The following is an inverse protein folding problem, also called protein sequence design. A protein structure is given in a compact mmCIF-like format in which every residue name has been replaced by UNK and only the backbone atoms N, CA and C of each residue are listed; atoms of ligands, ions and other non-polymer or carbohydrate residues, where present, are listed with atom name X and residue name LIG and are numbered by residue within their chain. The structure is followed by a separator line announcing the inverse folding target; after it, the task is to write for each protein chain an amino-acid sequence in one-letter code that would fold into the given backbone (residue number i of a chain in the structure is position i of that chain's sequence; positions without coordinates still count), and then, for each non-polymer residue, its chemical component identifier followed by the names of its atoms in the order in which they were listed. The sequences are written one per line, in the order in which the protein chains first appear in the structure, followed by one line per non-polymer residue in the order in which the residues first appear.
data_IF_989270007251
#
_entry.id   IF_989270007251
#
_cell.length_a   1.000
_cell.length_b   1.000
_cell.length_c   1.000
_cell.angle_alpha   90.00
_cell.angle_beta   90.00
_cell.angle_gamma   90.00
#
_symmetry.space_group_name_H-M   'P 1'
#
loop_
_entity.id
_entity.type
_entity.pdbx_description
1 polymer ?
#
# COMPACT_ATOMS: atom_id res chain seq x y z
N UNK A 1 29.15 18.40 21.45
CA UNK A 1 28.63 16.73 20.85
C UNK A 1 28.07 17.08 20.03
N UNK A 2 27.86 16.78 18.51
CA UNK A 2 27.25 17.60 17.62
C UNK A 2 25.87 16.17 16.92
N UNK A 3 24.57 16.31 17.49
CA UNK A 3 23.85 15.70 17.40
C UNK A 3 23.40 15.66 15.51
N UNK A 4 24.30 15.06 15.09
CA UNK A 4 23.93 14.79 13.81
C UNK A 4 22.12 14.15 13.46
N UNK A 5 21.21 14.44 14.02
CA UNK A 5 20.16 13.69 13.59
C UNK A 5 19.80 14.06 11.95
N UNK A 6 19.96 12.48 11.74
CA UNK A 6 20.33 12.34 10.26
C UNK A 6 19.12 12.43 10.27
N UNK A 7 18.07 13.38 9.44
CA UNK A 7 16.64 13.94 8.92
C UNK A 7 16.75 13.57 7.71
N UNK A 8 17.02 12.35 6.93
CA UNK A 8 16.94 11.52 5.89
C UNK A 8 15.14 11.74 5.96
N UNK A 9 14.52 12.56 5.26
CA UNK A 9 13.41 12.48 5.37
C UNK A 9 13.11 11.14 4.46
N UNK A 10 12.97 9.79 5.17
CA UNK A 10 12.52 8.62 4.81
C UNK A 10 10.84 9.38 4.43
N UNK A 11 10.52 9.69 2.78
CA UNK A 11 9.58 9.86 2.54
C UNK A 11 8.39 8.58 2.83
N UNK A 12 7.86 8.69 4.12
CA UNK A 12 7.19 7.92 4.75
C UNK A 12 5.70 7.77 3.89
N UNK A 13 5.38 6.72 3.08
CA UNK A 13 4.41 6.65 2.17
C UNK A 13 3.29 5.59 2.66
N UNK A 14 3.23 5.80 3.30
CA UNK A 14 1.37 5.33 4.14
C UNK A 14 0.59 5.19 3.76
N UNK A 15 -0.16 4.14 3.13
CA UNK A 15 -1.03 3.36 2.44
C UNK A 15 -2.11 2.39 3.47
N UNK A 16 -3.63 3.08 3.44
CA UNK A 16 -3.91 2.06 4.40
C UNK A 16 -5.38 1.38 3.06
N UNK A 17 -4.98 0.53 3.18
CA UNK A 17 -6.62 -0.14 2.21
C UNK A 17 -7.82 -0.89 3.13
N UNK A 18 -8.58 -0.28 2.51
CA UNK A 18 -9.79 -1.26 3.47
C UNK A 18 -10.85 -1.89 2.51
N UNK A 19 -11.13 -3.14 3.08
CA UNK A 19 -11.77 -4.08 2.49
C UNK A 19 -13.82 -3.29 2.82
N UNK A 20 -14.65 -3.93 1.99
CA UNK A 20 -15.90 -4.17 2.34
C UNK A 20 -16.21 -4.67 3.96
N UNK A 21 -15.92 -5.87 3.82
CA UNK A 21 -16.03 -6.72 5.14
C UNK A 21 -15.38 -6.10 6.17
N UNK A 22 -14.33 -4.82 6.28
CA UNK A 22 -13.64 -4.50 7.35
C UNK A 22 -12.48 -4.94 7.43
N UNK A 23 -11.85 -5.70 6.32
CA UNK A 23 -10.31 -6.01 6.70
C UNK A 23 -9.30 -4.71 6.27
N UNK A 24 -8.37 -4.85 6.46
CA UNK A 24 -7.64 -3.78 6.72
C UNK A 24 -6.32 -4.31 6.19
N UNK A 25 -5.34 -3.40 4.72
CA UNK A 25 -4.12 -3.69 4.51
C UNK A 25 -3.67 -2.32 4.85
N UNK A 26 -2.62 -2.33 5.85
CA UNK A 26 -1.45 -0.94 6.31
C UNK A 26 0.04 -1.35 5.76
N UNK A 27 0.59 -0.30 4.44
CA UNK A 27 1.34 -0.29 3.60
C UNK A 27 2.41 0.59 3.84
N UNK A 28 3.47 0.58 3.83
CA UNK A 28 4.63 1.75 3.87
C UNK A 28 5.40 1.27 2.29
N UNK A 29 5.58 2.24 1.57
CA UNK A 29 6.63 2.20 0.40
C UNK A 29 7.95 2.80 0.92
N UNK A 30 8.76 2.01 1.41
CA UNK A 30 10.34 2.58 1.61
C UNK A 30 10.79 2.64 0.04
N UNK A 31 11.54 4.11 -0.14
CA UNK A 31 12.52 4.77 -0.92
C UNK A 31 13.89 4.81 -0.98
N UNK A 32 15.10 4.09 -1.53
CA UNK A 32 16.17 4.59 -1.15
C UNK A 32 16.55 4.23 -2.64
N UNK A 33 17.70 4.61 -2.98
CA UNK A 33 18.59 4.85 -3.99
C UNK A 33 18.63 3.74 -5.15
N UNK A 34 18.89 2.69 -3.81
CA UNK A 34 18.41 1.36 -4.65
C UNK A 34 17.42 0.45 -5.11
N UNK A 35 15.98 1.76 -5.21
CA UNK A 35 14.76 1.34 -5.32
C UNK A 35 13.59 1.22 -4.13
N UNK A 36 12.79 0.81 -4.16
CA UNK A 36 11.46 0.80 -3.51
C UNK A 36 10.97 -0.44 -2.96
N UNK A 37 10.57 -0.81 -1.89
CA UNK A 37 10.12 -1.99 -0.99
C UNK A 37 8.75 -1.56 -0.35
N UNK A 38 8.18 -2.16 -0.50
CA UNK A 38 6.57 -2.41 0.36
C UNK A 38 6.91 -3.41 1.55
N UNK A 39 6.49 -3.09 2.23
CA UNK A 39 6.20 -3.44 3.79
C UNK A 39 4.68 -3.02 4.57
N UNK A 40 4.08 -4.28 5.13
CA UNK A 40 2.83 -3.71 5.36
C UNK A 40 2.33 -5.15 6.47
N UNK A 41 1.18 -4.62 7.28
CA UNK A 41 0.67 -5.69 7.98
C UNK A 41 -1.14 -6.14 7.53
N UNK A 42 -1.26 -7.13 7.65
CA UNK A 42 -2.83 -7.05 7.17
C UNK A 42 -3.76 -7.44 8.44
N UNK A 43 -4.84 -6.75 8.58
CA UNK A 43 -6.02 -7.14 9.79
C UNK A 43 -6.56 -8.27 8.92
N UNK A 44 -7.10 -9.42 9.60
CA UNK A 44 -7.70 -10.35 9.25
C UNK A 44 -9.03 -10.51 10.73
N UNK A 45 -10.41 -10.20 9.90
CA UNK A 45 -11.62 -10.03 10.67
C UNK A 45 -12.18 -10.97 11.40
N UNK A 46 -11.37 -12.92 10.52
CA UNK A 46 -11.88 -14.15 11.58
C UNK A 46 -11.18 -14.18 12.57
N UNK A 47 -10.61 -14.21 13.18
CA UNK A 47 -9.40 -14.17 14.19
C UNK A 47 -9.14 -12.88 14.80
N UNK A 48 -9.23 -11.61 14.27
CA UNK A 48 -8.89 -9.89 14.81
C UNK A 48 -7.61 -9.86 14.94
N UNK A 49 -6.90 -10.51 14.42
CA UNK A 49 -4.97 -10.33 14.29
C UNK A 49 -4.44 -9.91 13.23
N UNK A 50 -3.25 -8.63 13.64
CA UNK A 50 -2.94 -8.56 12.67
C UNK A 50 -1.33 -9.43 12.17
N UNK A 51 -1.45 -9.25 10.54
CA UNK A 51 -0.21 -10.42 10.29
C UNK A 51 0.68 -9.43 9.49
N UNK A 52 1.75 -9.86 9.42
CA UNK A 52 3.14 -9.23 8.77
C UNK A 52 3.07 -9.50 7.08
N UNK A 53 2.88 -8.79 6.22
CA UNK A 53 2.99 -8.70 4.96
C UNK A 53 4.19 -8.11 3.96
N UNK A 54 5.72 -9.58 3.67
CA UNK A 54 6.18 -9.05 2.98
C UNK A 54 6.31 -9.22 1.60
N UNK A 55 6.18 -8.22 0.57
CA UNK A 55 5.66 -7.68 -0.68
C UNK A 55 6.81 -8.52 -2.05
N UNK A 56 7.86 -7.36 -1.46
CA UNK A 56 9.15 -7.89 -2.15
C UNK A 56 10.07 -8.44 -1.58
N UNK A 57 10.98 -9.22 -1.77
CA UNK A 57 12.64 -9.51 -0.91
C UNK A 57 13.71 -8.75 -1.93
N UNK A 58 13.42 -7.96 -2.99
CA UNK A 58 14.18 -7.21 -3.52
C UNK A 58 13.35 -5.81 -3.48
N UNK A 59 14.23 -4.93 -3.66
CA UNK A 59 13.56 -3.44 -4.12
C UNK A 59 13.09 -3.47 -5.92
N UNK A 60 12.15 -2.94 -5.99
CA UNK A 60 12.21 -2.32 -7.34
C UNK A 60 12.09 -0.87 -7.50
N UNK A 61 12.32 -0.56 -8.94
CA UNK A 61 12.51 0.56 -9.32
C UNK A 61 11.26 1.28 -9.60
N UNK A 62 10.75 0.66 -10.27
CA UNK A 62 8.65 1.57 -10.14
C UNK A 62 7.81 0.96 -9.23
N UNK A 63 7.75 2.64 -7.92
CA UNK A 63 6.53 1.91 -6.97
C UNK A 63 5.31 2.10 -7.54
N UNK A 64 4.95 2.35 -8.63
CA UNK A 64 3.32 2.24 -9.28
C UNK A 64 3.80 0.78 -9.75
N UNK A 65 4.41 -0.36 -10.11
CA UNK A 65 4.49 -1.23 -10.61
C UNK A 65 4.58 -2.22 -9.31
N UNK A 66 5.06 -2.09 -8.24
CA UNK A 66 4.82 -2.11 -6.66
C UNK A 66 3.63 -2.34 -6.34
N UNK A 67 2.98 -1.13 -6.60
CA UNK A 67 1.45 -1.30 -6.10
C UNK A 67 0.48 -2.18 -6.74
N UNK A 68 0.71 -2.10 -7.99
CA UNK A 68 -0.43 -2.76 -8.90
C UNK A 68 -0.14 -3.95 -8.56
N UNK A 69 1.55 -4.60 -8.48
CA UNK A 69 1.22 -5.94 -8.26
C UNK A 69 0.63 -6.27 -6.85
N UNK A 70 0.59 -5.48 -5.97
CA UNK A 70 0.06 -5.81 -4.55
C UNK A 70 -1.65 -5.85 -4.56
N UNK A 71 -2.44 -4.60 -5.44
CA UNK A 71 -3.20 -4.17 -5.58
C UNK A 71 -4.22 -5.61 -6.23
N UNK A 72 -3.42 -6.02 -7.24
CA UNK A 72 -3.90 -7.15 -7.46
C UNK A 72 -3.87 -8.96 -7.48
N UNK A 73 -2.52 -8.42 -5.91
CA UNK A 73 -2.30 -9.73 -5.08
C UNK A 73 -3.71 -10.20 -3.98
N UNK A 74 -3.82 -8.74 -3.73
CA UNK A 74 -4.91 -8.41 -2.98
C UNK A 74 -6.54 -8.37 -3.32
N UNK A 75 -6.55 -8.34 -4.30
CA UNK A 75 -7.74 -7.94 -5.49
C UNK A 75 -7.96 -10.20 -5.18
N UNK A 76 -7.10 -10.50 -5.50
CA UNK A 76 -7.21 -11.98 -5.41
C UNK A 76 -7.07 -13.02 -4.79
N UNK A 77 -6.84 -12.32 -3.34
CA UNK A 77 -7.22 -12.92 -2.03
C UNK A 77 -8.59 -12.38 -1.68
N UNK A 78 -8.90 -11.03 -1.87
CA UNK A 78 -10.55 -11.00 -1.57
C UNK A 78 -11.95 -11.80 -2.48
N UNK A 79 -11.20 -11.59 -3.69
CA UNK A 79 -12.21 -12.71 -4.13
C UNK A 79 -12.57 -14.25 -3.88
N UNK A 80 -11.31 -14.74 -3.18
CA UNK A 80 -11.51 -16.19 -2.63
C UNK A 80 -12.04 -16.31 -0.99
N UNK A 81 -12.79 -14.92 -0.64
CA UNK A 81 -12.70 -14.27 0.44
C UNK A 81 -14.40 -13.50 0.35
N UNK A 82 -15.21 -14.18 -0.78
CA UNK A 82 -15.87 -13.13 -1.22
C UNK A 82 -16.20 -11.84 -0.75
N UNK A 83 -15.00 -11.41 -0.81
CA UNK A 83 -14.84 -9.72 -0.50
C UNK A 83 -14.35 -9.18 -1.05
N UNK A 84 -14.31 -7.02 -1.45
CA UNK A 84 -14.02 -6.37 -2.60
C UNK A 84 -12.82 -5.18 -1.57
N UNK A 85 -11.92 -4.97 -2.07
CA UNK A 85 -11.21 -3.43 -1.66
C UNK A 85 -12.61 -2.37 -2.11
N UNK A 86 -12.42 -1.25 -0.88
CA UNK A 86 -13.38 -0.42 -1.40
C UNK A 86 -12.71 1.23 -0.88
N UNK A 87 -11.50 1.16 -0.03
CA UNK A 87 -11.00 2.43 0.05
C UNK A 87 -9.64 2.29 0.10
N UNK A 88 -9.01 3.08 -0.66
CA UNK A 88 -7.73 3.52 -0.72
C UNK A 88 -7.47 4.87 -0.22
N UNK A 89 -6.79 4.81 0.57
CA UNK A 89 -6.44 6.10 1.85
C UNK A 89 -4.60 6.13 1.63
N UNK A 90 -4.41 7.38 0.60
CA UNK A 90 -2.19 7.49 1.03
C UNK A 90 -2.68 8.55 1.85
N UNK A 91 -1.87 8.34 3.34
CA UNK A 91 -1.76 9.44 4.30
C UNK A 91 -0.64 10.46 3.80
N UNK A 92 0.23 10.65 2.93
CA UNK A 92 1.11 11.16 2.38
C UNK A 92 0.85 12.29 1.60
N UNK A 93 0.96 13.80 1.74
CA UNK A 93 0.53 15.03 1.09
C UNK A 93 0.98 14.91 -0.13
N UNK A 94 2.27 14.52 -0.32
CA UNK A 94 3.05 14.23 -1.45
C UNK A 94 3.41 13.08 -1.88
N UNK A 95 2.33 12.20 -2.64
CA UNK A 95 2.32 10.30 -2.64
C UNK A 95 3.37 10.30 -3.83
N UNK A 96 4.49 9.16 -3.70
CA UNK A 96 4.83 8.74 -4.29
C UNK A 96 4.28 8.25 -5.92
N UNK A 97 3.24 7.78 -5.66
CA UNK A 97 1.88 7.36 -6.88
C UNK A 97 1.36 8.31 -6.59
N UNK A 98 0.82 9.15 -7.37
CA UNK A 98 -0.36 10.40 -7.44
C UNK A 98 -1.81 9.45 -7.10
N UNK A 99 -2.40 10.24 -6.98
CA UNK A 99 -3.98 10.06 -6.67
C UNK A 99 -4.35 9.49 -7.93
N UNK A 100 -3.94 10.12 -9.25
CA UNK A 100 -4.36 10.02 -10.60
C UNK A 100 -4.10 8.30 -10.98
N UNK A 101 -2.39 8.42 -10.46
CA UNK A 101 -1.90 6.90 -10.91
C UNK A 101 -2.25 5.84 -10.25
N UNK A 102 -3.19 6.05 -9.16
CA UNK A 102 -3.66 5.10 -7.95
C UNK A 102 -5.19 4.93 -8.73
N UNK A 103 -5.88 5.63 -8.98
CA UNK A 103 -7.29 5.70 -9.59
C UNK A 103 -7.12 4.86 -11.12
N UNK A 104 -6.14 5.36 -12.34
CA UNK A 104 -5.44 4.69 -13.03
C UNK A 104 -5.70 3.20 -12.73
N UNK A 105 -4.50 2.98 -11.95
CA UNK A 105 -4.32 1.19 -11.26
C UNK A 105 -5.17 0.37 -11.00
N UNK A 106 -6.56 0.83 -10.41
CA UNK A 106 -7.84 0.68 -9.73
C UNK A 106 -8.35 0.31 -11.01
N UNK A 107 -8.27 0.73 -12.18
CA UNK A 107 -9.56 0.82 -13.11
C UNK A 107 -8.48 0.04 -14.55
N UNK A 108 -7.40 -0.46 -14.08
CA UNK A 108 -6.87 -1.46 -14.83
C UNK A 108 -7.18 -2.68 -14.48
N UNK A 109 -7.24 -2.62 -13.34
CA UNK A 109 -7.64 -4.22 -12.27
C UNK A 109 -9.28 -4.71 -12.11
N UNK A 110 -9.94 -3.84 -12.72
CA UNK A 110 -11.15 -3.45 -12.62
C UNK A 110 -11.94 -3.87 -11.04
N UNK A 111 -11.04 -2.90 -10.21
CA UNK A 111 -11.32 -2.44 -8.60
C UNK A 111 -12.06 -1.15 -8.40
N UNK A 112 -13.62 -1.36 -8.27
CA UNK A 112 -13.82 -0.34 -7.55
C UNK A 112 -13.53 0.31 -6.15
N UNK A 113 -12.99 1.24 -6.38
CA UNK A 113 -12.72 1.59 -4.78
C UNK A 113 -12.83 3.24 -4.71
N UNK A 114 -12.83 3.90 -3.70
CA UNK A 114 -12.52 5.46 -3.42
C UNK A 114 -11.02 5.61 -2.82
N UNK A 115 -10.17 6.40 -3.87
CA UNK A 115 -9.32 6.85 -3.50
C UNK A 115 -9.39 8.38 -2.92
N UNK A 116 -8.63 8.33 -1.77
CA UNK A 116 -8.47 9.52 -0.75
C UNK A 116 -6.56 10.04 -0.79
N UNK A 117 -6.01 11.08 -0.78
CA UNK A 117 -4.73 11.50 -0.49
C UNK A 117 -5.18 13.15 0.45
N UNK A 118 -3.91 13.15 1.78
CA UNK A 118 -4.38 13.96 2.65
C UNK A 118 -3.78 15.49 1.88
#
# INVERSE_FOLDING_TARGET
MEIIINLWQELLQDIQIKTEQGRKLHMHIDKEQSGCVLVGEFFEITDQAWYLVEFSKQRVADPAQLLKGCLENLQKAMEKKSDSISEIHNTCNAPIVSAERQRELLSELGVHASVRVN
#
